data_IF_383130715905
#
_entry.id   IF_383130715905
#
_cell.length_a   1.000
_cell.length_b   1.000
_cell.length_c   1.000
_cell.angle_alpha   90.00
_cell.angle_beta   90.00
_cell.angle_gamma   90.00
#
_symmetry.space_group_name_H-M   'P 1'
#
loop_
_entity.id
_entity.type
_entity.pdbx_description
1 polymer ?
#
# COMPACT_ATOMS: atom_id res chain seq x y z
N UNK A 1 2.80 24.93 11.34
CA UNK A 1 2.10 23.54 11.74
C UNK A 1 2.38 22.47 11.59
N UNK A 2 2.69 21.39 12.74
CA UNK A 2 3.26 20.27 12.89
C UNK A 2 2.04 19.13 12.30
N UNK A 3 3.50 18.55 10.84
CA UNK A 3 3.15 17.35 10.54
C UNK A 3 2.80 16.24 11.62
N UNK A 4 2.09 15.67 11.51
CA UNK A 4 1.67 14.47 12.49
C UNK A 4 2.20 13.20 11.18
N UNK A 5 2.67 12.03 11.99
CA UNK A 5 3.14 10.99 11.20
C UNK A 5 1.79 10.07 10.72
N UNK A 6 0.78 10.34 10.81
CA UNK A 6 -0.23 10.07 9.88
C UNK A 6 -0.80 10.85 9.15
N UNK A 7 0.06 12.14 8.98
CA UNK A 7 -0.36 12.76 7.83
C UNK A 7 0.57 12.29 6.34
N UNK A 8 1.43 11.28 6.73
CA UNK A 8 2.51 11.11 5.89
C UNK A 8 2.09 10.18 5.26
N UNK A 9 2.16 9.69 3.86
CA UNK A 9 1.69 9.30 2.92
C UNK A 9 2.83 8.02 3.18
N UNK A 10 2.38 6.59 3.51
CA UNK A 10 2.81 5.56 3.40
C UNK A 10 1.82 4.43 2.97
N UNK A 11 2.91 3.46 2.74
CA UNK A 11 1.81 1.73 2.16
C UNK A 11 1.04 1.59 4.31
N UNK A 12 1.73 1.40 4.87
CA UNK A 12 1.54 1.41 6.37
C UNK A 12 0.51 2.36 6.75
N UNK A 13 -0.02 3.55 5.96
CA UNK A 13 -0.80 4.75 6.91
C UNK A 13 -1.96 4.43 6.05
N UNK A 14 -2.07 4.10 4.50
CA UNK A 14 -2.62 3.66 3.55
C UNK A 14 -3.45 2.30 4.39
N UNK A 15 -3.07 1.30 4.60
CA UNK A 15 -3.49 0.35 5.38
C UNK A 15 -4.24 0.47 6.32
N UNK A 16 -3.84 1.33 7.32
CA UNK A 16 -4.35 1.99 8.77
C UNK A 16 -6.15 2.74 8.14
N UNK A 17 -5.78 3.03 6.90
CA UNK A 17 -6.96 3.96 6.26
C UNK A 17 -7.84 3.28 5.90
N UNK A 18 -7.87 1.58 5.77
CA UNK A 18 -8.38 0.73 5.42
C UNK A 18 -9.71 -0.03 6.25
N UNK A 19 -10.71 -0.33 5.70
CA UNK A 19 -11.47 -1.13 7.06
C UNK A 19 -11.00 -2.57 7.19
N UNK A 20 -10.50 -2.85 6.14
CA UNK A 20 -10.34 -4.34 6.06
C UNK A 20 -8.54 -4.55 5.55
N UNK A 21 -7.66 -5.11 6.34
CA UNK A 21 -6.56 -5.61 6.00
C UNK A 21 -6.08 -6.66 5.53
N UNK A 22 -6.15 -7.30 3.80
CA UNK A 22 -6.13 -8.52 3.82
C UNK A 22 -4.51 -8.65 3.88
N UNK A 23 -3.56 -8.37 3.49
CA UNK A 23 -2.30 -8.28 3.22
C UNK A 23 -1.27 -7.53 3.45
N UNK A 24 -0.17 -7.49 4.52
CA UNK A 24 0.48 -6.11 4.79
C UNK A 24 1.94 -6.34 4.80
N UNK A 25 3.08 -5.68 4.44
CA UNK A 25 4.23 -5.99 4.91
C UNK A 25 4.67 -4.64 5.65
N UNK A 26 5.14 -5.03 6.91
CA UNK A 26 5.04 -4.36 7.98
C UNK A 26 6.25 -4.34 9.11
N UNK A 27 6.99 -3.36 10.19
CA UNK A 27 7.56 -4.21 11.08
C UNK A 27 6.97 -4.98 11.69
N UNK A 28 8.43 -5.47 12.79
CA UNK A 28 8.26 -6.69 13.29
C UNK A 28 7.41 -6.09 14.87
N UNK A 29 7.77 -4.48 14.49
CA UNK A 29 7.44 -4.19 15.85
C UNK A 29 6.30 -3.89 15.76
N UNK A 30 5.54 -3.23 15.09
CA UNK A 30 3.86 -3.01 14.17
C UNK A 30 3.47 -3.39 14.58
N UNK A 31 4.09 -5.42 13.82
CA UNK A 31 3.50 -6.65 13.73
C UNK A 31 2.73 -6.80 15.19
N UNK A 32 3.74 -6.97 16.32
CA UNK A 32 3.43 -7.17 17.43
C UNK A 32 2.28 -6.26 17.95
N UNK A 33 2.60 -4.86 18.12
CA UNK A 33 1.14 -4.53 18.25
C UNK A 33 -0.09 -4.19 17.46
N UNK A 34 -0.65 -4.89 16.65
CA UNK A 34 -1.82 -4.76 16.29
C UNK A 34 -2.38 -5.96 16.60
N UNK A 35 -3.74 -5.95 16.66
CA UNK A 35 -4.57 -6.93 17.30
C UNK A 35 -5.37 -7.56 15.81
N UNK A 36 -4.03 -8.41 15.39
CA UNK A 36 -4.70 -8.93 14.18
C UNK A 36 -5.65 -10.47 14.71
N UNK A 37 -6.44 -10.53 13.73
CA UNK A 37 -6.98 -11.92 14.14
C UNK A 37 -6.21 -12.58 13.69
N UNK A 38 -6.92 -14.14 12.90
CA UNK A 38 -6.37 -15.25 12.02
C UNK A 38 -6.01 -15.10 11.35
N UNK A 39 -4.34 -14.58 11.15
CA UNK A 39 -3.39 -14.84 10.23
C UNK A 39 -1.97 -15.66 9.80
N UNK A 40 -1.86 -15.54 8.28
CA UNK A 40 -0.39 -16.52 8.35
C UNK A 40 0.78 -15.53 8.23
N UNK A 41 1.75 -15.80 8.48
CA UNK A 41 2.95 -14.99 7.93
C UNK A 41 3.70 -15.95 7.21
N UNK A 42 3.71 -15.20 5.85
CA UNK A 42 4.51 -15.25 4.76
C UNK A 42 5.97 -15.73 4.82
N UNK A 43 6.27 -14.48 5.48
CA UNK A 43 7.94 -14.06 5.35
C UNK A 43 8.23 -13.70 6.69
N UNK A 44 9.37 -13.83 7.18
CA UNK A 44 9.98 -12.49 8.46
C UNK A 44 11.29 -12.56 8.48
N UNK A 45 11.77 -11.53 8.49
CA UNK A 45 13.25 -10.96 9.13
C UNK A 45 13.31 -10.94 10.92
N UNK A 46 14.51 -10.03 10.91
CA UNK A 46 14.75 -9.61 12.45
C UNK A 46 13.73 -7.88 12.16
N UNK A 47 13.46 -7.51 11.38
CA UNK A 47 12.38 -6.16 11.06
C UNK A 47 11.60 -6.17 10.70
N UNK A 48 10.89 -7.35 9.76
CA UNK A 48 9.48 -7.07 9.23
C UNK A 48 9.10 -8.91 9.31
N UNK A 49 7.87 -8.00 9.20
CA UNK A 49 6.58 -9.53 8.44
C UNK A 49 5.99 -9.27 7.21
N UNK A 50 5.74 -10.06 6.35
CA UNK A 50 5.07 -10.55 5.16
C UNK A 50 3.85 -11.27 6.13
N UNK A 51 2.34 -10.66 6.14
CA UNK A 51 1.19 -11.78 6.46
C UNK A 51 0.19 -11.23 5.65
N UNK A 52 -0.63 -12.28 5.61
CA UNK A 52 -1.89 -12.42 5.13
C UNK A 52 -3.19 -12.77 6.18
N UNK A 53 -4.04 -12.58 6.27
CA UNK A 53 -5.33 -12.30 7.08
C UNK A 53 -5.90 -14.22 6.24
N UNK A 54 -6.57 -14.73 6.87
CA UNK A 54 -6.94 -15.51 7.01
C UNK A 54 -8.72 -15.72 6.64
N UNK A 55 -9.07 -15.31 7.87
CA UNK A 55 -10.75 -14.63 7.76
C UNK A 55 -10.90 -13.46 7.81
N UNK A 56 -11.56 -12.91 6.60
CA UNK A 56 -12.02 -11.58 7.19
C UNK A 56 -13.70 -11.27 7.12
N UNK A 57 -14.35 -10.55 7.67
CA UNK A 57 -15.68 -9.87 7.13
C UNK A 57 -15.56 -8.64 5.79
N UNK A 58 -16.45 -8.07 5.04
CA UNK A 58 -16.78 -7.29 4.24
C UNK A 58 -18.03 -6.78 4.62
N UNK A 59 -18.16 -5.61 4.50
CA UNK A 59 -19.72 -4.54 4.61
C UNK A 59 -19.49 -4.03 3.00
N UNK A 60 -20.71 -3.80 2.50
CA UNK A 60 -21.00 -3.02 1.55
C UNK A 60 -20.56 -1.41 1.53
N UNK A 61 -19.77 -0.76 0.63
CA UNK A 61 -18.67 0.11 0.90
C UNK A 61 -17.81 -0.07 1.56
N UNK A 62 -17.33 -0.85 2.56
CA UNK A 62 -15.60 -1.15 2.93
C UNK A 62 -14.60 -0.94 1.92
N UNK A 63 -13.69 -0.48 2.34
CA UNK A 63 -12.33 -0.79 1.91
C UNK A 63 -11.52 -1.16 2.20
N UNK A 64 -10.89 -2.28 1.05
CA UNK A 64 -9.91 -3.43 1.65
C UNK A 64 -8.15 -2.72 0.75
N UNK A 65 -7.54 -3.30 1.81
CA UNK A 65 -6.19 -2.94 1.48
C UNK A 65 -5.50 -4.03 1.23
N UNK A 66 -4.44 -4.56 0.05
CA UNK A 66 -3.67 -5.69 -0.05
C UNK A 66 -2.17 -5.36 -0.82
N UNK A 67 -1.46 -6.21 0.11
CA UNK A 67 -0.03 -6.22 -0.86
C UNK A 67 -0.88 -6.81 -2.34
N UNK A 68 0.26 -6.13 -3.17
CA UNK A 68 0.51 -6.89 -4.45
C UNK A 68 1.06 -8.71 -4.46
N UNK A 69 1.45 -9.22 -4.11
CA UNK A 69 1.75 -10.58 -3.78
C UNK A 69 0.21 -11.35 -3.15
N UNK A 70 -0.17 -10.90 -2.73
CA UNK A 70 -1.43 -11.66 -2.10
C UNK A 70 -2.77 -11.00 -3.16
N UNK A 71 -2.35 -10.61 -4.33
CA UNK A 71 -3.71 -9.41 -5.05
C UNK A 71 -4.44 -10.87 -5.82
N UNK A 72 -3.85 -12.01 -5.95
CA UNK A 72 -4.54 -13.10 -6.63
C UNK A 72 -5.52 -13.61 -5.96
N UNK A 73 -5.11 -14.15 -4.93
CA UNK A 73 -5.44 -14.92 -3.66
C UNK A 73 -6.64 -13.95 -3.24
N UNK A 74 -6.60 -12.50 -3.00
CA UNK A 74 -8.33 -11.73 -2.69
C UNK A 74 -8.87 -11.65 -3.79
N UNK A 75 -8.77 -11.64 -5.25
CA UNK A 75 -9.27 -11.76 -6.17
C UNK A 75 -9.88 -13.24 -6.24
N UNK A 76 -9.41 -13.74 -6.02
CA UNK A 76 -9.99 -15.17 -6.29
C UNK A 76 -11.15 -15.68 -4.92
N UNK A 77 -11.15 -14.91 -3.93
CA UNK A 77 -11.88 -14.82 -2.60
C UNK A 77 -13.07 -13.83 -3.03
N UNK A 78 -13.03 -12.51 -3.42
CA UNK A 78 -14.14 -11.67 -3.76
C UNK A 78 -14.80 -12.33 -5.05
N UNK A 79 -14.36 -13.41 -5.66
CA UNK A 79 -15.46 -13.55 -6.86
C UNK A 79 -16.04 -14.53 -5.90
N UNK A 80 -15.83 -14.91 -5.14
CA UNK A 80 -17.33 -15.99 -4.60
C UNK A 80 -18.21 -15.15 -3.45
N UNK A 81 -18.09 -13.84 -3.28
CA UNK A 81 -18.88 -13.48 -2.39
C UNK A 81 -20.02 -12.67 -3.40
N UNK A 82 -21.17 -12.90 -3.53
CA UNK A 82 -22.46 -12.93 -4.62
C UNK A 82 -23.04 -11.60 -4.09
N UNK A 83 -23.31 -11.25 -2.86
CA UNK A 83 -23.47 -9.96 -2.17
C UNK A 83 -23.56 -8.80 -1.92
N UNK A 84 -22.11 -8.75 -2.14
CA UNK A 84 -20.69 -7.18 -1.46
C UNK A 84 -21.35 -6.89 -2.84
N UNK A 85 -21.29 -5.34 -2.47
CA UNK A 85 -21.33 -4.17 -3.66
C UNK A 85 -20.89 -3.07 -3.31
N UNK A 86 -19.99 -2.26 -4.27
CA UNK A 86 -19.28 -0.93 -3.96
C UNK A 86 -17.87 -0.96 -2.94
N UNK A 87 -17.34 -2.14 -3.18
CA UNK A 87 -15.47 -2.53 -2.33
C UNK A 87 -15.03 -1.39 -2.86
N UNK A 88 -13.69 -1.12 -2.37
CA UNK A 88 -13.19 -0.26 -3.00
C UNK A 88 -11.97 -1.20 -2.43
N UNK A 89 -10.84 -1.22 -3.11
CA UNK A 89 -9.72 -2.36 -3.66
C UNK A 89 -8.65 -1.25 -3.47
N UNK A 90 -7.74 -1.02 -2.38
CA UNK A 90 -6.45 -1.03 -2.41
C UNK A 90 -5.25 -1.30 -2.69
N UNK A 91 -4.05 -1.26 -3.59
CA UNK A 91 -3.22 -2.11 -3.88
C UNK A 91 -2.14 -1.39 -3.53
N UNK A 92 -0.88 -1.67 -3.17
CA UNK A 92 0.17 -1.03 -2.94
C UNK A 92 1.72 -2.38 -2.83
N UNK A 93 3.11 -1.64 -2.36
CA UNK A 93 3.81 -2.67 -2.21
C UNK A 93 4.02 -3.29 -4.07
N UNK A 94 4.32 -2.70 -4.73
CA UNK A 94 4.34 -3.28 -5.64
C UNK A 94 5.41 -2.79 -7.03
N UNK A 95 6.37 -3.39 -7.77
CA UNK A 95 6.70 -2.41 -8.85
C UNK A 95 6.70 -2.94 -9.64
N UNK A 96 5.28 -3.92 -9.93
CA UNK A 96 4.49 -4.34 -11.05
C UNK A 96 3.62 -3.50 -11.30
N UNK A 97 2.95 -3.21 -12.78
CA UNK A 97 2.05 -2.12 -13.07
C UNK A 97 0.88 -2.62 -12.85
N UNK A 98 -0.42 -1.81 -12.78
CA UNK A 98 -1.75 -2.29 -12.58
C UNK A 98 -2.17 -1.75 -14.06
N UNK A 99 -2.22 -2.98 -15.38
CA UNK A 99 -2.14 -2.84 -16.36
C UNK A 99 -3.55 -2.78 -16.69
N UNK A 100 -4.01 -3.01 -17.46
CA UNK A 100 -5.50 -3.05 -18.38
C UNK A 100 -5.57 -4.92 -18.38
N UNK A 101 -4.59 -5.65 -18.57
CA UNK A 101 -4.65 -7.11 -18.27
C UNK A 101 -5.41 -7.40 -16.71
N UNK A 102 -4.82 -7.13 -16.29
CA UNK A 102 -4.78 -6.83 -14.30
C UNK A 102 -6.11 -6.23 -14.00
N UNK A 103 -6.39 -5.21 -14.16
CA UNK A 103 -7.78 -5.23 -13.75
C UNK A 103 -9.10 -5.11 -14.34
N UNK A 104 -8.85 -5.74 -16.01
CA UNK A 104 -9.57 -6.57 -16.33
C UNK A 104 -10.31 -7.66 -15.47
N UNK A 105 -9.06 -8.19 -14.55
CA UNK A 105 -9.39 -9.56 -13.36
C UNK A 105 -10.44 -8.65 -12.17
N UNK A 106 -10.75 -7.95 -12.53
CA UNK A 106 -11.17 -6.83 -10.82
C UNK A 106 -13.04 -7.41 -11.21
N UNK A 107 -12.92 -8.11 -9.35
CA UNK A 107 -13.77 -8.64 -9.52
C UNK A 107 -15.56 -7.56 -9.18
N UNK A 108 -16.49 -8.37 -9.36
CA UNK A 108 -17.91 -7.09 -10.10
C UNK A 108 -17.92 -6.33 -8.26
N UNK A 109 -17.85 -6.36 -7.64
CA UNK A 109 -18.36 -6.13 -6.35
C UNK A 109 -17.25 -5.59 -5.62
N UNK A 110 -15.90 -4.84 -6.50
CA UNK A 110 -15.19 -3.75 -6.73
C UNK A 110 -15.80 -2.77 -7.09
N UNK A 111 -15.70 -2.08 -7.16
CA UNK A 111 -16.25 -0.62 -7.88
C UNK A 111 -15.22 0.34 -8.19
N UNK A 112 -14.43 0.66 -7.35
CA UNK A 112 -13.09 1.82 -7.47
C UNK A 112 -11.82 0.47 -6.84
N UNK A 113 -10.73 0.42 -7.70
CA UNK A 113 -9.33 0.27 -8.05
C UNK A 113 -8.78 1.11 -7.44
N UNK A 114 -7.95 1.50 -6.47
CA UNK A 114 -6.91 2.65 -6.32
C UNK A 114 -5.29 1.78 -6.35
N UNK A 115 -4.48 2.05 -6.54
CA UNK A 115 -2.88 1.41 -7.29
C UNK A 115 -2.37 2.42 -7.12
N UNK A 116 -0.69 1.69 -6.58
CA UNK A 116 0.57 2.54 -7.26
C UNK A 116 0.81 1.98 -8.79
N UNK A 117 1.48 2.21 -9.42
CA UNK A 117 2.24 2.17 -10.64
C UNK A 117 1.18 2.04 -11.81
N UNK A 118 0.07 2.35 -11.37
CA UNK A 118 -1.03 2.15 -12.76
C UNK A 118 -0.83 2.74 -14.16
N UNK A 119 -0.80 1.59 -14.97
CA UNK A 119 -0.53 2.07 -16.57
C UNK A 119 -1.75 1.56 -17.47
N UNK A 120 -2.95 2.10 -16.94
CA UNK A 120 -4.62 2.28 -17.58
C UNK A 120 -5.04 3.26 -17.43
N UNK A 121 -5.55 3.70 -18.46
CA UNK A 121 -6.52 4.94 -18.28
C UNK A 121 -7.86 4.15 -18.07
N UNK A 122 -8.68 4.55 -16.79
CA UNK A 122 -10.12 4.07 -16.88
C UNK A 122 -10.22 4.91 -15.31
N UNK A 123 -12.16 5.16 -15.46
CA UNK A 123 -12.72 6.13 -14.51
C UNK A 123 -12.74 4.80 -13.24
N UNK A 124 -12.46 4.30 -13.03
CA UNK A 124 -12.39 3.26 -11.52
C UNK A 124 -11.33 2.97 -11.12
N UNK A 125 -10.11 3.14 -12.02
CA UNK A 125 -8.98 2.56 -11.79
C UNK A 125 -7.69 4.43 -11.11
N UNK A 126 -7.73 4.21 -9.92
CA UNK A 126 -7.47 5.46 -9.46
C UNK A 126 -5.88 5.42 -8.99
N UNK A 127 -5.06 6.22 -9.53
CA UNK A 127 -3.39 6.04 -9.41
C UNK A 127 -3.18 7.18 -8.11
N UNK A 128 -2.64 6.10 -6.81
CA UNK A 128 -2.41 6.72 -5.48
C UNK A 128 -0.78 6.38 -5.52
N UNK A 129 -0.37 8.15 -4.98
CA UNK A 129 1.07 8.12 -4.62
C UNK A 129 1.53 6.03 -3.66
N UNK A 130 2.90 6.25 -4.18
CA UNK A 130 3.90 5.39 -3.22
C UNK A 130 4.10 5.76 -1.96
N UNK A 131 4.51 7.10 -1.86
CA UNK A 131 4.40 7.47 -0.27
C UNK A 131 6.27 7.45 0.32
N UNK A 132 5.66 7.81 1.25
CA UNK A 132 7.66 6.89 1.77
C UNK A 132 7.65 5.26 2.22
N UNK A 133 8.67 4.75 1.82
CA UNK A 133 8.53 3.22 2.35
C UNK A 133 8.39 3.09 3.99
N UNK A 134 8.33 1.65 4.42
CA UNK A 134 7.82 1.52 5.70
C UNK A 134 8.63 1.40 6.75
N UNK A 135 8.83 1.39 7.52
CA UNK A 135 9.72 1.30 8.69
C UNK A 135 10.56 0.14 9.24
N UNK A 136 10.39 -0.97 8.07
CA UNK A 136 10.89 -2.05 8.63
C UNK A 136 12.46 -2.80 7.94
N UNK A 137 13.34 -1.48 7.21
CA UNK A 137 14.17 -1.68 6.73
C UNK A 137 14.87 -0.19 7.68
N UNK A 138 16.35 -0.88 8.22
CA UNK A 138 17.01 0.85 8.41
C UNK A 138 17.73 1.85 7.65
N UNK A 139 17.85 1.23 6.29
CA UNK A 139 17.58 2.35 4.77
C UNK A 139 16.46 3.02 4.96
N UNK A 140 15.60 2.82 5.18
CA UNK A 140 14.07 3.53 5.06
C UNK A 140 14.20 5.05 5.99
N UNK A 141 13.37 6.10 5.19
CA UNK A 141 13.35 7.56 6.20
C UNK A 141 11.63 6.85 7.02
N UNK A 142 12.05 6.86 8.59
CA UNK A 142 10.87 6.98 9.27
C UNK A 142 9.73 8.15 9.26
N UNK A 143 8.79 8.24 9.33
CA UNK A 143 7.85 8.90 9.56
C UNK A 143 8.06 10.01 10.27
N UNK A 144 8.60 9.52 11.74
CA UNK A 144 9.14 10.61 12.51
C UNK A 144 10.04 11.45 12.25
N UNK A 145 10.87 11.09 11.06
CA UNK A 145 12.19 12.15 11.23
C UNK A 145 11.31 13.14 10.31
N UNK A 146 10.22 13.07 9.81
CA UNK A 146 9.48 14.14 8.50
C UNK A 146 8.84 14.88 9.28
N UNK A 147 7.82 14.82 11.02
CA UNK A 147 7.62 15.33 11.32
C UNK A 147 8.36 16.70 12.51
N UNK A 148 9.37 16.31 12.44
CA UNK A 148 10.69 17.44 13.50
C UNK A 148 11.41 18.08 11.93
N UNK A 149 10.94 17.93 10.40
CA UNK A 149 11.43 19.45 9.89
C UNK A 149 11.08 20.46 9.55
N UNK A 150 11.99 21.34 10.69
CA UNK A 150 11.87 22.91 10.61
C UNK A 150 11.56 22.97 8.73
N UNK A 151 10.67 24.04 8.74
CA UNK A 151 10.04 24.58 6.96
C UNK A 151 10.71 25.56 7.08
N UNK A 152 11.93 25.85 6.40
CA UNK A 152 12.71 26.73 6.01
C UNK A 152 12.18 28.12 5.04
N UNK A 153 12.27 29.06 5.82
CA UNK A 153 11.66 30.15 4.99
C UNK A 153 11.95 30.70 3.67
N UNK A 154 13.69 30.07 3.40
CA UNK A 154 13.70 30.40 1.68
C UNK A 154 14.40 29.06 1.71
N UNK A 155 13.78 28.28 -0.01
CA UNK A 155 14.45 27.67 -0.91
C UNK A 155 15.69 27.67 -1.94
N UNK A 156 17.06 27.38 -1.34
CA UNK A 156 18.10 28.01 -2.07
C UNK A 156 18.35 27.62 -3.16
N UNK A 157 17.87 25.86 -3.29
CA UNK A 157 17.91 25.08 -4.53
C UNK A 157 16.38 25.19 -5.22
N UNK A 158 16.48 24.99 -6.68
CA UNK A 158 15.46 25.15 -7.58
C UNK A 158 14.91 23.63 -7.52
N UNK A 159 15.72 22.67 -7.73
CA UNK A 159 16.14 21.20 -7.97
C UNK A 159 17.62 20.41 -7.44
N UNK A 160 16.78 19.48 -6.48
CA UNK A 160 17.12 17.97 -5.82
C UNK A 160 17.41 16.78 -6.86
N UNK A 161 18.16 16.39 -7.55
CA UNK A 161 18.45 15.08 -7.90
C UNK A 161 19.51 14.22 -7.37
N UNK A 162 18.47 13.24 -7.16
CA UNK A 162 19.46 12.33 -6.76
C UNK A 162 18.81 10.81 -7.08
N UNK A 163 20.15 10.30 -7.44
CA UNK A 163 19.18 8.50 -8.10
C UNK A 163 20.42 7.58 -8.46
N UNK A 164 19.97 6.20 -8.07
CA UNK A 164 21.02 4.99 -8.15
C UNK A 164 21.30 4.93 -9.84
N UNK A 165 22.25 4.69 -10.50
CA UNK A 165 22.87 4.66 -11.89
C UNK A 165 21.77 3.04 -12.23
N UNK A 166 22.00 2.08 -11.15
CA UNK A 166 21.38 0.58 -11.42
C UNK A 166 20.42 0.37 -11.78
N UNK A 167 19.38 1.40 -11.26
CA UNK A 167 18.11 0.76 -11.79
C UNK A 167 17.33 1.35 -13.29
N UNK A 168 17.58 1.05 -14.61
CA UNK A 168 17.11 1.32 -15.94
C UNK A 168 18.29 2.59 -16.54
N UNK A 169 19.16 1.67 -16.79
CA UNK A 169 20.20 2.16 -17.34
C UNK A 169 20.30 2.89 -18.66
N UNK A 170 18.90 2.47 -19.26
CA UNK A 170 18.77 2.97 -20.63
C UNK A 170 17.96 4.70 -21.07
N UNK A 171 17.36 4.63 -19.66
CA UNK A 171 16.66 5.70 -19.58
C UNK A 171 17.13 7.22 -18.72
N UNK A 172 18.92 6.93 -18.53
CA UNK A 172 19.15 8.02 -17.90
C UNK A 172 20.41 8.38 -18.38
#
# INVERSE_FOLDING_TARGET
MKIKSVDIVSSNNIARSCNVVFSEYISKKAFNNLNLGDVNVYDSGDNFVLYKTVTFELKENDIIFTTHFFLKDLISKLNKVNKLKNIKLVTHWSDDSVDKKLFELKPPCVSEWYGVNVNYEHPNLIPIPLGIAGDFSTKNLLANEFTNLETRSSKENLLYVNFQKNTNNDER
#
